data_IF_648252837556
#
_entry.id   IF_648252837556
#
_cell.length_a   1.000
_cell.length_b   1.000
_cell.length_c   1.000
_cell.angle_alpha   90.00
_cell.angle_beta   90.00
_cell.angle_gamma   90.00
#
_symmetry.space_group_name_H-M   'P 1'
#
loop_
_entity.id
_entity.type
_entity.pdbx_description
1 polymer ?
#
# COMPACT_ATOMS: atom_id res chain seq x y z
N UNK A 1 5.76 64.57 -18.60
CA UNK A 1 7.21 64.25 -18.79
C UNK A 1 7.10 62.63 -17.35
N UNK A 2 7.23 61.72 -17.85
CA UNK A 2 7.54 60.62 -16.91
C UNK A 2 7.60 60.81 -15.17
N UNK A 3 6.68 59.58 -15.34
CA UNK A 3 6.98 58.81 -13.68
C UNK A 3 8.06 57.67 -13.80
N UNK A 4 8.45 57.70 -13.03
CA UNK A 4 9.32 56.61 -13.11
C UNK A 4 9.67 55.85 -11.32
N UNK A 5 8.56 54.98 -11.01
CA UNK A 5 8.90 54.45 -10.04
C UNK A 5 9.53 52.77 -10.13
N UNK A 6 10.87 53.12 -9.01
CA UNK A 6 11.46 51.72 -9.27
C UNK A 6 10.35 50.50 -8.43
N UNK A 7 10.16 49.58 -9.21
CA UNK A 7 9.90 48.49 -8.92
C UNK A 7 11.12 47.50 -8.61
N UNK A 8 11.42 47.34 -7.46
CA UNK A 8 12.73 46.29 -7.34
C UNK A 8 11.80 44.89 -7.47
N UNK A 9 12.29 44.19 -8.32
CA UNK A 9 11.42 42.75 -7.84
C UNK A 9 12.39 41.72 -7.32
N UNK A 10 12.27 41.99 -5.84
CA UNK A 10 12.47 40.73 -5.44
C UNK A 10 12.10 39.08 -5.55
N UNK A 11 13.10 38.94 -6.45
CA UNK A 11 12.78 37.32 -6.94
C UNK A 11 13.57 36.67 -6.00
N UNK A 12 11.81 36.39 -5.32
CA UNK A 12 12.48 35.58 -3.86
C UNK A 12 11.91 34.24 -5.16
N UNK A 13 13.33 33.54 -4.90
CA UNK A 13 13.27 31.99 -5.54
C UNK A 13 12.10 31.04 -4.09
N UNK A 14 11.41 30.70 -4.29
CA UNK A 14 10.42 30.31 -3.46
C UNK A 14 11.31 28.47 -3.48
N UNK A 15 11.91 28.50 -2.55
CA UNK A 15 12.45 27.10 -2.20
C UNK A 15 11.45 26.18 -2.01
N UNK A 16 10.72 25.13 -2.54
CA UNK A 16 9.92 24.20 -2.21
C UNK A 16 10.64 23.52 -0.98
N UNK A 17 10.16 24.15 0.13
CA UNK A 17 10.69 23.07 1.74
C UNK A 17 9.58 22.36 1.09
N UNK A 18 10.65 21.11 1.04
CA UNK A 18 9.93 19.21 1.44
C UNK A 18 9.23 19.65 2.75
N UNK A 19 7.86 19.46 2.80
CA UNK A 19 7.70 19.18 4.23
C UNK A 19 8.02 17.94 5.09
N UNK A 20 8.56 17.99 5.80
CA UNK A 20 9.40 17.10 6.49
C UNK A 20 8.51 15.94 7.34
N UNK A 21 7.29 16.52 7.79
CA UNK A 21 6.42 15.59 8.12
C UNK A 21 6.18 14.67 7.64
N UNK A 22 5.61 14.71 5.97
CA UNK A 22 5.44 13.84 5.24
C UNK A 22 6.73 12.67 4.95
N UNK A 23 7.24 13.14 5.01
CA UNK A 23 8.57 12.26 5.05
C UNK A 23 8.73 11.53 6.70
N UNK A 24 8.61 12.33 7.30
CA UNK A 24 8.21 11.10 8.62
C UNK A 24 7.79 10.01 9.09
N UNK A 25 6.30 10.38 8.39
CA UNK A 25 5.82 9.14 8.61
C UNK A 25 6.23 7.82 7.26
N UNK A 26 6.76 8.00 6.91
CA UNK A 26 7.66 6.87 5.70
C UNK A 26 8.78 6.51 6.65
N UNK A 27 9.22 7.20 7.23
CA UNK A 27 10.80 6.78 7.83
C UNK A 27 10.78 6.38 9.35
N UNK A 28 9.23 6.64 9.61
CA UNK A 28 8.76 6.18 10.87
C UNK A 28 8.50 4.87 10.57
N UNK A 29 7.52 4.79 9.73
CA UNK A 29 7.34 3.28 9.04
C UNK A 29 8.26 2.47 8.66
N UNK A 30 9.27 2.71 7.92
CA UNK A 30 10.64 2.18 7.62
C UNK A 30 11.09 1.30 8.39
N UNK A 31 11.81 2.42 9.66
CA UNK A 31 12.22 2.20 10.58
C UNK A 31 11.91 1.66 11.89
N UNK A 32 10.19 1.54 11.69
CA UNK A 32 9.63 0.87 12.59
C UNK A 32 9.55 -0.58 12.07
N UNK A 33 9.13 -0.78 10.95
CA UNK A 33 8.84 -1.73 10.26
C UNK A 33 10.51 -2.58 9.56
N UNK A 34 11.68 -2.52 10.15
CA UNK A 34 12.97 -2.55 9.77
C UNK A 34 13.35 -4.27 9.35
N UNK A 35 11.99 -4.74 8.14
CA UNK A 35 11.95 -6.03 8.04
C UNK A 35 12.38 -6.32 6.61
N UNK A 36 13.11 -7.70 6.67
CA UNK A 36 13.43 -8.26 5.40
C UNK A 36 11.98 -8.57 4.60
N UNK A 37 12.20 -8.00 3.63
CA UNK A 37 10.83 -7.89 2.39
C UNK A 37 10.90 -8.97 1.79
N UNK A 38 9.72 -10.18 2.41
CA UNK A 38 9.50 -11.33 1.64
C UNK A 38 8.88 -10.96 0.15
N UNK A 39 9.49 -11.11 -0.94
CA UNK A 39 8.69 -11.54 -2.41
C UNK A 39 7.61 -12.60 -2.47
N UNK A 40 6.68 -11.79 -3.00
CA UNK A 40 5.65 -13.10 -3.17
C UNK A 40 6.25 -13.95 -4.55
N UNK A 41 6.92 -13.72 -5.19
CA UNK A 41 7.87 -15.08 -5.80
C UNK A 41 7.09 -15.29 -7.38
N UNK A 42 6.91 -16.13 -7.54
CA UNK A 42 6.12 -16.84 -8.89
C UNK A 42 4.17 -16.69 -8.35
N UNK A 43 4.05 -16.69 -7.20
CA UNK A 43 3.22 -16.75 -6.36
C UNK A 43 2.07 -15.95 -7.00
N UNK A 44 0.84 -15.62 -7.34
CA UNK A 44 -0.02 -14.36 -7.44
C UNK A 44 -0.55 -14.02 -6.39
N UNK A 45 -0.05 -13.90 -4.78
CA UNK A 45 -0.68 -13.67 -3.86
C UNK A 45 -0.61 -12.06 -3.55
N UNK A 46 -0.46 -10.96 -4.31
CA UNK A 46 -0.16 -9.68 -4.17
C UNK A 46 -1.72 -9.13 -3.29
N UNK A 47 -2.44 -9.86 -3.31
CA UNK A 47 -3.99 -9.25 -2.62
C UNK A 47 -3.51 -9.96 -1.07
N UNK A 48 -2.97 -10.75 -0.81
CA UNK A 48 -2.51 -11.44 0.52
C UNK A 48 -1.83 -10.35 1.16
N UNK A 49 -0.13 -10.25 0.30
CA UNK A 49 0.02 -8.98 0.94
C UNK A 49 -0.46 -7.65 1.07
N UNK A 50 -0.87 -7.35 0.14
CA UNK A 50 -1.63 -5.62 0.36
C UNK A 50 -2.94 -6.10 1.72
N UNK A 51 -3.66 -7.21 1.60
CA UNK A 51 -4.45 -7.17 2.96
C UNK A 51 -3.43 -7.60 4.13
N UNK A 52 -2.58 -8.04 4.24
CA UNK A 52 -1.47 -8.58 5.73
C UNK A 52 -1.04 -7.23 6.54
N UNK A 53 -0.42 -6.06 4.85
CA UNK A 53 0.12 -4.78 5.14
C UNK A 53 -0.93 -3.93 5.71
N UNK A 54 -2.22 -3.65 5.26
CA UNK A 54 -3.33 -2.68 5.91
C UNK A 54 -3.68 -3.51 7.35
N UNK A 55 -3.45 -4.46 7.83
CA UNK A 55 -3.63 -5.18 9.18
C UNK A 55 -2.73 -4.87 10.36
N UNK A 56 -0.93 -4.73 9.47
CA UNK A 56 0.09 -4.51 10.24
C UNK A 56 -0.17 -2.68 10.75
N UNK A 57 -1.16 -2.16 9.85
CA UNK A 57 -0.59 -0.78 9.88
C UNK A 57 -2.16 -0.56 11.42
N UNK A 58 -2.98 -0.90 10.86
CA UNK A 58 -4.22 -1.36 12.12
C UNK A 58 -3.38 -1.32 13.52
N UNK A 59 -2.79 -2.59 13.38
CA UNK A 59 -2.41 -3.21 14.74
C UNK A 59 -1.09 -2.51 15.09
N UNK A 60 -0.75 -1.73 14.60
CA UNK A 60 0.81 -0.41 15.12
C UNK A 60 -0.07 0.38 15.58
N UNK A 61 -1.32 1.34 15.04
CA UNK A 61 -2.04 1.90 15.37
C UNK A 61 -3.08 2.07 16.42
N UNK A 62 -3.72 0.87 16.82
CA UNK A 62 -4.34 0.80 17.67
C UNK A 62 -3.87 -0.27 19.24
N UNK A 63 -2.91 -1.30 19.13
CA UNK A 63 -2.10 -1.75 19.90
C UNK A 63 -0.39 -0.76 20.50
N UNK A 64 0.12 -0.45 19.07
CA UNK A 64 1.30 -0.01 19.05
C UNK A 64 2.20 -0.77 18.85
N UNK A 65 1.22 -2.24 18.77
CA UNK A 65 2.74 -3.32 18.21
C UNK A 65 2.82 -3.64 16.86
N UNK A 66 4.41 -3.42 16.53
CA UNK A 66 4.73 -3.84 14.62
C UNK A 66 5.16 -5.27 15.28
N UNK A 67 3.98 -5.90 14.23
CA UNK A 67 4.51 -7.49 13.99
C UNK A 67 4.05 -7.94 12.59
N UNK A 68 4.95 -8.49 12.18
CA UNK A 68 4.46 -9.16 10.61
C UNK A 68 3.10 -10.21 10.53
N UNK A 69 2.40 -10.06 9.68
CA UNK A 69 1.41 -10.39 9.79
C UNK A 69 1.42 -11.77 8.70
N UNK A 70 1.05 -12.77 8.93
CA UNK A 70 1.48 -14.21 7.44
C UNK A 70 0.40 -14.29 6.42
N UNK A 71 0.95 -13.47 5.32
CA UNK A 71 0.08 -13.23 3.77
C UNK A 71 0.20 -15.32 3.88
N UNK A 72 0.77 -16.10 3.87
CA UNK A 72 0.72 -17.82 3.87
C UNK A 72 -0.85 -17.95 4.32
N UNK A 73 -1.42 -17.25 5.50
CA UNK A 73 -2.60 -17.93 6.01
C UNK A 73 -3.51 -17.93 5.41
N UNK A 74 -2.89 -16.25 4.54
CA UNK A 74 -4.83 -15.78 3.62
C UNK A 74 -4.32 -16.55 2.76
N UNK A 75 -3.78 -16.82 1.69
CA UNK A 75 -3.41 -17.82 0.78
C UNK A 75 -3.95 -18.93 1.11
N UNK A 76 -3.55 -19.57 1.94
CA UNK A 76 -3.64 -21.29 2.56
C UNK A 76 -5.44 -21.30 3.11
N UNK A 77 -5.60 -20.34 4.06
CA UNK A 77 -7.37 -20.04 4.56
C UNK A 77 -8.11 -19.79 3.79
N UNK A 78 -8.26 -18.80 3.23
CA UNK A 78 -9.39 -17.84 2.89
C UNK A 78 -10.08 -18.68 1.38
N UNK A 79 -10.12 -19.38 0.86
CA UNK A 79 -10.42 -19.90 -0.89
C UNK A 79 -12.00 -20.34 -0.32
N UNK A 80 -12.51 -19.98 1.00
CA UNK A 80 -13.91 -20.45 1.40
C UNK A 80 -14.28 -19.08 1.19
N UNK A 81 -13.51 -17.85 0.80
CA UNK A 81 -13.92 -16.66 0.81
C UNK A 81 -13.82 -16.31 -0.84
N UNK A 82 -13.52 -16.77 -1.72
CA UNK A 82 -13.50 -17.11 -3.08
C UNK A 82 -11.94 -16.49 -3.45
N UNK A 83 -11.12 -16.36 -2.40
CA UNK A 83 -9.33 -15.81 -2.93
C UNK A 83 -9.45 -17.39 -3.62
N UNK A 84 -7.92 -17.45 -4.24
CA UNK A 84 -7.63 -18.70 -4.94
C UNK A 84 -6.37 -18.92 -5.01
N UNK A 85 -5.97 -18.48 -3.46
CA UNK A 85 -4.16 -18.71 -3.33
C UNK A 85 -3.04 -18.32 -3.84
N UNK A 86 -2.15 -18.44 -5.06
CA UNK A 86 -1.50 -18.18 -5.80
C UNK A 86 -2.38 -17.87 -7.33
N UNK A 87 -3.48 -17.94 -7.29
CA UNK A 87 -3.94 -17.92 -8.84
C UNK A 87 -4.77 -16.23 -8.45
N UNK A 88 -4.41 -15.61 -7.31
CA UNK A 88 -5.06 -14.38 -7.21
C UNK A 88 -6.21 -14.18 -6.42
N UNK A 89 -7.28 -13.01 -5.82
CA UNK A 89 -7.78 -13.02 -4.86
C UNK A 89 -8.08 -11.19 -4.85
N UNK A 90 -8.70 -10.92 -3.53
CA UNK A 90 -9.38 -9.48 -3.09
C UNK A 90 -8.87 -9.68 -1.81
N UNK A 91 -8.30 -8.55 -1.39
CA UNK A 91 -7.82 -7.60 -0.24
C UNK A 91 -9.78 -8.03 0.71
N UNK A 92 -10.68 -7.68 0.26
CA UNK A 92 -12.24 -7.51 0.95
C UNK A 92 -11.86 -9.02 1.70
N UNK A 93 -11.96 -9.81 0.74
CA UNK A 93 -12.20 -11.35 1.00
C UNK A 93 -11.18 -12.14 2.09
N UNK A 94 -10.03 -11.32 2.24
CA UNK A 94 -8.84 -11.76 3.20
C UNK A 94 -9.10 -11.06 4.23
N UNK A 95 -9.69 -9.45 4.29
CA UNK A 95 -10.20 -9.31 5.81
C UNK A 95 -12.00 -9.68 6.14
N UNK A 96 -12.24 -10.25 5.55
CA UNK A 96 -13.52 -11.15 5.65
C UNK A 96 -13.44 -12.40 6.34
N UNK A 97 -12.45 -13.25 6.02
CA UNK A 97 -11.57 -14.21 6.39
C UNK A 97 -11.08 -13.99 7.82
N UNK A 98 -10.54 -12.85 8.00
CA UNK A 98 -9.87 -12.68 9.13
C UNK A 98 -10.70 -12.61 10.47
N UNK A 99 -11.95 -11.50 9.83
CA UNK A 99 -13.05 -11.32 10.99
C UNK A 99 -13.48 -12.37 11.22
N UNK A 100 -14.04 -13.45 10.32
CA UNK A 100 -14.72 -14.54 10.61
C UNK A 100 -14.19 -15.69 10.83
N UNK A 101 -12.80 -15.56 11.03
CA UNK A 101 -11.71 -16.70 11.49
C UNK A 101 -11.45 -16.36 12.98
N UNK A 102 -11.75 -14.94 13.51
CA UNK A 102 -10.84 -14.49 14.59
C UNK A 102 -9.61 -13.91 14.71
N UNK A 103 -9.05 -13.81 13.94
CA UNK A 103 -7.81 -13.35 14.07
C UNK A 103 -6.95 -14.06 12.59
N UNK A 104 -5.79 -13.94 12.31
CA UNK A 104 -4.36 -14.29 11.30
C UNK A 104 -3.28 -14.32 12.33
N UNK A 105 -2.51 -15.34 12.01
CA UNK A 105 -1.30 -15.34 12.28
C UNK A 105 -0.22 -14.71 12.03
N UNK A 106 1.17 -14.90 13.36
CA UNK A 106 2.60 -13.76 12.43
C UNK A 106 2.93 -14.44 11.65
N UNK A 107 3.19 -13.28 10.79
CA UNK A 107 4.91 -14.49 9.59
C UNK A 107 5.60 -15.74 10.25
N UNK A 108 6.15 -15.00 11.27
CA UNK A 108 7.34 -16.20 12.06
C UNK A 108 6.11 -17.13 12.53
N UNK A 109 5.09 -17.35 12.56
CA UNK A 109 4.68 -18.66 13.31
C UNK A 109 3.85 -19.00 11.87
N UNK A 110 3.57 -18.71 10.73
CA UNK A 110 3.26 -19.01 9.74
C UNK A 110 4.08 -18.13 8.71
N UNK A 111 5.06 -19.11 7.90
CA UNK A 111 6.15 -18.44 7.13
C UNK A 111 5.83 -18.27 5.83
N UNK A 112 5.54 -17.59 4.63
CA UNK A 112 5.66 -17.16 3.27
C UNK A 112 6.24 -18.57 2.54
N UNK A 113 5.92 -19.57 1.92
CA UNK A 113 6.38 -20.27 0.95
C UNK A 113 5.90 -19.92 -0.51
N UNK A 114 5.62 -19.48 -1.02
CA UNK A 114 4.83 -18.64 -2.44
C UNK A 114 4.30 -20.34 -3.30
N UNK A 115 3.50 -20.30 -2.24
CA UNK A 115 2.80 -21.83 -2.76
C UNK A 115 1.51 -22.01 -2.58
N UNK A 116 0.49 -22.49 -2.78
CA UNK A 116 -0.77 -23.15 -2.30
C UNK A 116 -0.64 -24.43 -1.47
N UNK A 117 -0.56 -23.97 -0.38
CA UNK A 117 -0.72 -25.00 0.68
C UNK A 117 -1.70 -25.55 1.62
N UNK A 118 -2.24 -26.55 2.33
CA UNK A 118 -3.15 -26.70 3.42
C UNK A 118 -3.34 -25.54 3.80
N UNK A 119 -4.33 -25.03 4.68
CA UNK A 119 -4.32 -23.87 6.39
C UNK A 119 -3.85 -24.75 7.34
N UNK A 120 -2.85 -23.93 8.15
CA UNK A 120 -2.50 -24.06 9.10
C UNK A 120 -2.77 -23.78 10.35
N UNK A 121 -3.95 -22.54 10.23
CA UNK A 121 -3.98 -21.51 11.19
C UNK A 121 -4.13 -21.88 12.35
N UNK A 122 -3.01 -21.35 13.58
CA UNK A 122 -3.12 -21.49 15.07
C UNK A 122 -4.26 -20.66 15.79
N UNK A 123 -4.99 -20.86 16.40
CA UNK A 123 -5.38 -19.50 17.27
C UNK A 123 -4.26 -19.53 18.65
N UNK A 124 -3.27 -20.46 19.05
CA UNK A 124 -2.49 -19.98 19.83
C UNK A 124 -1.20 -19.36 19.23
N UNK A 125 -0.79 -18.91 18.05
CA UNK A 125 0.01 -18.09 17.36
C UNK A 125 -0.38 -16.89 16.77
N UNK A 126 -2.01 -16.73 16.84
CA UNK A 126 -2.78 -15.49 16.13
C UNK A 126 -1.94 -14.09 16.83
N UNK A 127 -1.91 -13.35 16.03
CA UNK A 127 -1.14 -12.23 16.11
C UNK A 127 -1.68 -11.04 15.78
N UNK A 128 -3.18 -10.57 15.45
CA UNK A 128 -4.16 -9.27 14.90
C UNK A 128 -5.43 -10.15 14.81
N UNK A 129 -5.94 -9.41 14.56
CA UNK A 129 -7.70 -9.61 14.08
C UNK A 129 -8.53 -8.12 13.88
N UNK A 130 -9.08 -8.42 12.99
CA UNK A 130 -9.89 -7.12 12.80
C UNK A 130 -11.34 -7.63 12.50
N UNK A 131 -12.31 -6.54 13.06
CA UNK A 131 -13.78 -6.45 13.15
C UNK A 131 -14.56 -5.94 12.05
N UNK A 132 -13.82 -5.00 11.33
CA UNK A 132 -14.96 -5.10 10.16
C UNK A 132 -13.78 -4.56 8.99
N UNK A 133 -14.26 -3.91 7.90
CA UNK A 133 -13.61 -3.39 6.87
C UNK A 133 -14.13 -2.30 6.23
N UNK A 134 -13.60 -1.20 5.92
CA UNK A 134 -14.24 -0.29 4.97
C UNK A 134 -13.69 -0.06 3.13
N UNK A 135 -14.17 0.69 2.63
CA UNK A 135 -13.61 0.94 1.36
C UNK A 135 -13.83 2.34 0.71
N UNK A 136 -13.50 2.91 0.42
CA UNK A 136 -13.55 4.42 -0.29
C UNK A 136 -14.59 4.35 -1.56
N UNK A 137 -14.78 5.23 -1.78
CA UNK A 137 -15.64 5.24 -3.26
C UNK A 137 -14.68 5.30 -4.52
N UNK A 138 -15.23 4.84 -5.36
CA UNK A 138 -14.39 4.28 -6.61
C UNK A 138 -13.67 5.44 -7.35
N UNK A 139 -12.48 5.61 -7.33
CA UNK A 139 -11.74 6.44 -7.86
C UNK A 139 -11.78 7.69 -7.10
N UNK A 140 -12.07 8.01 -6.09
CA UNK A 140 -12.51 9.07 -5.52
C UNK A 140 -10.64 9.21 -4.82
N UNK A 141 -9.82 10.24 -5.44
CA UNK A 141 -7.62 10.21 -4.73
C UNK A 141 -8.49 11.26 -3.55
N UNK A 142 -9.70 11.81 -3.67
CA UNK A 142 -9.04 12.52 -1.79
C UNK A 142 -9.55 11.76 -0.71
N UNK A 143 -11.04 11.19 -0.59
CA UNK A 143 -11.26 10.43 0.06
C UNK A 143 -9.95 9.24 0.25
N UNK A 144 -9.31 8.76 -0.69
CA UNK A 144 -8.30 7.66 -0.49
C UNK A 144 -7.27 8.32 0.65
N UNK A 145 -7.02 10.08 0.14
CA UNK A 145 -5.88 10.60 0.87
C UNK A 145 -6.54 11.60 2.23
N UNK A 146 -7.49 11.02 2.69
CA UNK A 146 -7.81 11.26 3.93
C UNK A 146 -7.85 10.26 4.35
N UNK A 147 -7.99 8.84 4.07
CA UNK A 147 -8.16 7.65 4.88
C UNK A 147 -6.81 7.12 4.84
N UNK A 148 -5.62 7.40 4.10
CA UNK A 148 -4.20 7.45 4.05
C UNK A 148 -3.46 8.32 5.11
N UNK A 149 -4.13 9.37 5.31
CA UNK A 149 -3.68 10.63 6.58
C UNK A 149 -4.21 9.77 7.95
N UNK A 150 -5.37 9.66 8.22
CA UNK A 150 -6.30 9.66 9.08
C UNK A 150 -6.47 7.97 9.73
N UNK A 151 -6.47 6.72 8.73
CA UNK A 151 -6.54 5.07 9.39
C UNK A 151 -4.98 4.64 8.97
N UNK A 152 -3.91 5.54 8.16
CA UNK A 152 -3.03 4.70 7.99
C UNK A 152 -2.66 4.01 6.74
N UNK A 153 -1.84 3.16 6.45
CA UNK A 153 -1.71 2.60 5.24
C UNK A 153 -3.22 1.52 4.74
N UNK A 154 -3.37 1.77 3.61
CA UNK A 154 -4.43 1.43 2.97
C UNK A 154 -4.35 -0.10 1.52
N UNK A 155 -4.88 -1.03 2.08
CA UNK A 155 -4.72 -1.82 0.56
C UNK A 155 -5.37 -1.16 -0.55
N UNK A 156 -4.77 -1.13 -1.67
CA UNK A 156 -5.36 -0.48 -2.84
C UNK A 156 -4.74 -1.65 -4.08
N UNK A 157 -5.92 -1.33 -5.44
CA UNK A 157 -5.38 -2.32 -6.50
C UNK A 157 -4.96 -1.13 -7.89
N UNK A 158 -3.99 -1.74 -8.76
CA UNK A 158 -3.06 -0.86 -9.70
C UNK A 158 -3.09 -1.84 -10.87
N UNK A 159 -2.94 -1.18 -12.10
CA UNK A 159 -2.91 -1.69 -13.52
C UNK A 159 -1.21 -2.09 -13.23
N UNK A 160 -0.45 -3.08 -13.02
CA UNK A 160 0.70 -3.26 -13.22
C UNK A 160 1.33 -3.76 -14.54
N UNK A 161 0.68 -4.13 -15.55
CA UNK A 161 1.07 -4.07 -16.94
C UNK A 161 1.97 -3.54 -17.30
N UNK A 162 2.21 -2.62 -17.26
CA UNK A 162 3.33 -1.96 -18.04
C UNK A 162 4.69 -2.12 -17.78
N UNK A 163 5.51 -2.33 -18.95
CA UNK A 163 6.98 -2.39 -18.88
C UNK A 163 7.54 -1.40 -18.10
N UNK A 164 7.22 -0.21 -18.46
CA UNK A 164 7.80 1.17 -17.41
C UNK A 164 7.32 0.49 -15.47
N UNK A 165 6.49 -0.26 -15.43
CA UNK A 165 6.23 -0.35 -14.26
C UNK A 165 6.86 -1.41 -13.50
N UNK A 166 7.27 -2.77 -14.45
CA UNK A 166 8.17 -3.31 -14.40
C UNK A 166 9.66 -3.02 -13.85
N UNK A 167 10.12 -1.93 -15.06
CA UNK A 167 11.40 -1.33 -14.88
C UNK A 167 11.83 -0.21 -14.19
N UNK A 168 10.38 0.36 -13.00
CA UNK A 168 10.49 1.17 -11.96
C UNK A 168 11.77 1.35 -11.37
N UNK A 169 12.22 2.37 -11.57
CA UNK A 169 13.39 2.30 -10.24
C UNK A 169 13.52 3.51 -9.52
N UNK A 170 13.13 5.14 -9.76
CA UNK A 170 12.55 5.72 -8.83
C UNK A 170 12.15 7.59 -9.98
N UNK A 171 11.61 8.21 -9.03
CA UNK A 171 11.29 9.45 -9.51
C UNK A 171 9.85 9.05 -9.16
N UNK A 172 8.50 9.71 -9.68
CA UNK A 172 6.92 9.93 -9.28
C UNK A 172 6.90 8.73 -11.36
N UNK A 173 6.37 7.85 -10.92
CA UNK A 173 5.74 7.01 -11.34
C UNK A 173 4.32 7.21 -12.67
N UNK A 174 4.41 7.83 -13.70
CA UNK A 174 3.15 8.63 -14.52
C UNK A 174 3.75 7.81 -16.21
N UNK A 175 2.61 7.16 -16.30
CA UNK A 175 2.24 6.11 -17.48
C UNK A 175 0.82 6.82 -18.16
N UNK A 176 0.86 7.33 -18.85
CA UNK A 176 -0.34 7.84 -19.73
C UNK A 176 -1.09 6.29 -20.38
N UNK A 177 -0.28 5.32 -20.60
CA UNK A 177 -0.78 4.26 -21.27
C UNK A 177 -1.57 3.08 -20.10
N UNK A 178 -1.44 3.72 -18.61
CA UNK A 178 -2.04 2.86 -17.36
C UNK A 178 -3.70 2.69 -17.73
N UNK A 179 -4.25 1.34 -17.98
CA UNK A 179 -5.72 1.36 -17.94
C UNK A 179 -5.96 1.50 -16.45
N UNK A 180 -6.87 1.65 -16.25
CA UNK A 180 -7.96 1.87 -14.62
C UNK A 180 -9.12 0.32 -14.29
N UNK A 181 -7.65 -0.85 -15.60
CA UNK A 181 -8.72 -2.11 -15.15
C UNK A 181 -7.53 -2.88 -14.33
N UNK A 182 -7.45 -2.81 -12.80
CA UNK A 182 -6.16 -3.14 -11.77
C UNK A 182 -6.53 -4.51 -12.00
N UNK A 183 -4.67 -5.38 -11.67
CA UNK A 183 -4.30 -6.40 -11.52
C UNK A 183 -3.65 -6.66 -10.23
N UNK A 184 -3.22 -5.91 -9.44
CA UNK A 184 -2.15 -6.42 -8.83
C UNK A 184 -2.38 -5.27 -7.35
N UNK A 185 -2.60 -6.08 -6.04
CA UNK A 185 -2.86 -5.71 -4.88
C UNK A 185 -1.74 -5.00 -4.12
N UNK A 186 -1.65 -4.04 -4.11
CA UNK A 186 -0.84 -3.02 -2.96
C UNK A 186 -1.19 -2.07 -1.90
N UNK A 187 0.13 -1.46 -1.15
CA UNK A 187 -0.25 -0.94 0.09
C UNK A 187 -0.02 0.29 -0.42
N UNK A 188 -0.95 1.61 -0.43
CA UNK A 188 -0.93 2.68 -0.06
C UNK A 188 -0.15 3.24 1.21
N UNK A 189 0.89 3.41 1.92
CA UNK A 189 1.95 3.89 3.09
C UNK A 189 1.44 5.45 3.50
N UNK A 190 1.75 6.02 1.85
CA UNK A 190 1.56 7.76 2.54
C UNK A 190 1.44 8.19 1.30
N UNK A 191 1.53 9.88 1.22
CA UNK A 191 1.43 10.32 0.03
C UNK A 191 2.55 11.49 -0.08
N UNK A 192 2.77 12.65 -1.29
CA UNK A 192 3.38 13.72 -1.26
C UNK A 192 3.85 14.67 -2.04
N UNK A 193 4.68 15.35 -2.41
CA UNK A 193 5.14 15.87 -3.56
C UNK A 193 6.33 16.10 -3.87
N UNK A 194 6.88 15.67 -5.17
CA UNK A 194 8.15 15.82 -5.65
C UNK A 194 8.42 16.68 -6.98
N UNK A 195 8.97 17.48 -6.32
CA UNK A 195 9.28 18.87 -7.44
C UNK A 195 8.29 18.92 -8.13
N UNK A 196 7.09 19.82 -7.38
CA UNK A 196 5.93 20.06 -7.74
C UNK A 196 4.80 18.56 -8.61
N UNK A 197 5.08 17.83 -8.72
CA UNK A 197 4.39 16.19 -8.76
C UNK A 197 3.64 15.62 -7.49
N UNK A 198 2.52 15.23 -7.72
CA UNK A 198 1.68 14.92 -6.33
C UNK A 198 2.06 13.55 -6.71
N UNK A 199 2.34 12.56 -5.97
CA UNK A 199 2.69 11.11 -5.64
C UNK A 199 1.92 10.13 -4.50
N UNK A 200 1.47 9.26 -4.62
CA UNK A 200 1.10 8.36 -3.65
C UNK A 200 2.37 7.23 -3.48
N UNK A 201 2.75 7.20 -2.52
CA UNK A 201 3.59 6.18 -1.92
C UNK A 201 3.16 4.98 -1.10
N UNK A 202 3.79 3.73 -2.44
CA UNK A 202 3.45 2.62 -2.39
C UNK A 202 4.34 1.41 -2.14
N UNK A 203 4.07 0.85 -1.46
CA UNK A 203 4.67 -0.14 -0.91
C UNK A 203 4.29 -1.56 -2.38
N UNK A 204 5.35 -2.07 -2.81
CA UNK A 204 5.19 -3.05 -3.40
C UNK A 204 5.15 -4.58 -2.82
N UNK A 205 4.97 -5.64 -3.57
CA UNK A 205 5.40 -7.09 -2.78
C UNK A 205 6.54 -8.05 -3.95
N UNK A 206 6.77 -7.43 -4.68
CA UNK A 206 8.42 -7.87 -5.05
C UNK A 206 10.05 -7.59 -5.07
N UNK A 207 9.49 -7.60 -3.77
CA UNK A 207 11.18 -7.54 -3.17
C UNK A 207 11.88 -6.29 -3.02
N UNK A 208 12.99 -5.81 -2.44
CA UNK A 208 13.51 -4.68 -2.07
C UNK A 208 14.35 -3.90 -3.20
N UNK A 209 14.85 -5.14 -4.48
CA UNK A 209 14.81 -4.73 -5.65
C UNK A 209 14.10 -3.97 -6.52
N UNK A 210 13.14 -4.16 -6.81
CA UNK A 210 12.01 -3.28 -7.23
C UNK A 210 11.80 -1.99 -6.94
N UNK A 211 12.10 -0.74 -7.84
CA UNK A 211 11.68 0.33 -7.38
C UNK A 211 12.88 0.80 -6.20
N UNK A 212 12.44 1.50 -5.47
CA UNK A 212 13.31 2.49 -4.19
C UNK A 212 12.86 1.93 -3.07
N UNK A 213 13.55 0.87 -3.11
CA UNK A 213 13.77 -0.03 -1.95
C UNK A 213 12.71 -0.77 -1.47
N UNK A 214 11.93 -1.43 -3.05
CA UNK A 214 10.58 -2.23 -2.92
C UNK A 214 9.33 -1.15 -2.63
N UNK A 215 9.56 0.36 -2.99
CA UNK A 215 8.44 1.05 -3.22
C UNK A 215 8.38 1.77 -4.67
N UNK A 216 7.30 2.52 -4.98
CA UNK A 216 7.34 3.28 -6.05
C UNK A 216 5.99 4.12 -5.90
N UNK A 217 6.60 5.58 -6.00
CA UNK A 217 5.79 6.95 -6.39
C UNK A 217 4.96 6.67 -7.41
N UNK A 218 3.67 6.69 -7.34
CA UNK A 218 2.43 6.61 -8.23
C UNK A 218 1.85 7.60 -8.30
N UNK A 219 2.01 8.43 -9.53
CA UNK A 219 1.60 10.29 -9.94
C UNK A 219 0.13 9.96 -9.33
N UNK A 220 0.00 11.18 -7.77
CA UNK A 220 -1.71 11.46 -7.67
C UNK A 220 -2.48 13.01 -8.01
N UNK A 221 -3.28 13.31 -8.20
CA UNK A 221 -3.90 14.16 -8.94
C UNK A 221 -4.03 13.75 -10.23
N UNK A 222 -3.82 12.73 -11.36
CA UNK A 222 -3.96 12.53 -12.33
C UNK A 222 -3.98 11.84 -13.04
N UNK A 223 -5.59 11.93 -12.69
CA UNK A 223 -7.17 11.28 -13.49
C UNK A 223 -6.94 9.57 -12.97
N UNK A 224 -6.59 9.23 -11.51
CA UNK A 224 -6.52 8.03 -10.87
C UNK A 224 -5.88 7.16 -11.83
N UNK A 225 -4.47 7.51 -11.58
CA UNK A 225 -3.54 7.17 -12.43
C UNK A 225 -3.16 5.85 -11.70
N UNK A 226 -3.51 4.45 -13.11
CA UNK A 226 -3.50 3.29 -13.05
C UNK A 226 -4.78 2.80 -12.17
N UNK A 227 -5.51 3.43 -12.28
CA UNK A 227 -6.56 2.64 -10.78
C UNK A 227 -6.41 2.98 -9.60
N UNK A 228 -5.56 3.81 -8.97
CA UNK A 228 -4.96 3.13 -7.17
C UNK A 228 -6.51 3.89 -6.90
N UNK A 229 -7.60 4.79 -6.69
CA UNK A 229 -8.40 4.87 -6.16
C UNK A 229 -9.41 3.69 -6.45
N UNK A 230 -9.49 3.10 -7.49
CA UNK A 230 -10.94 2.31 -7.67
C UNK A 230 -11.28 0.73 -6.84
N UNK A 231 -10.25 0.83 -6.13
CA UNK A 231 -10.32 -0.47 -4.85
C UNK A 231 -9.45 -0.17 -3.44
N UNK A 232 -10.06 0.86 -2.76
CA UNK A 232 -8.93 1.06 -2.25
C UNK A 232 -9.99 0.75 -0.51
N UNK A 233 -9.43 -0.15 -0.17
CA UNK A 233 -10.07 -0.87 1.11
C UNK A 233 -9.00 -0.93 2.51
N UNK A 234 -9.39 -0.87 3.59
CA UNK A 234 -8.75 -0.92 4.63
C UNK A 234 -9.63 -2.12 6.13
N UNK A 235 -8.83 -2.76 6.69
CA UNK A 235 -9.46 -3.32 7.89
C UNK A 235 -9.68 -2.47 9.24
N UNK A 236 -10.72 -2.91 10.15
CA UNK A 236 -11.06 -1.90 11.00
C UNK A 236 -10.31 -2.92 12.42
N UNK A 237 -9.47 -2.86 13.34
CA UNK A 237 -9.71 -3.20 14.27
C UNK A 237 -10.48 -3.20 15.59
#
# INVERSE_FOLDING_TARGET
>A
MLRSLLLTVICGAVVALKDPTLDMHWMLWKKSHSKTYTSEGSCGSCWAFSAAGALEGQLKRTTGQVKSLSPQNLVDCSSKYGNMGCHGGYMTMAFQYVIDNGGIDSDEAYPYTAMDGQCRYDQSQKAANCSSYSCVSEGDEEALKQVVATIGPISVAIDATRPTFILYRSGVYSDSSCSQAVNHGVLAVGYGNLNGEDYWLVKNSWGTGFGDGGYIRIARNKGNMCGIANYACYPIM
#
